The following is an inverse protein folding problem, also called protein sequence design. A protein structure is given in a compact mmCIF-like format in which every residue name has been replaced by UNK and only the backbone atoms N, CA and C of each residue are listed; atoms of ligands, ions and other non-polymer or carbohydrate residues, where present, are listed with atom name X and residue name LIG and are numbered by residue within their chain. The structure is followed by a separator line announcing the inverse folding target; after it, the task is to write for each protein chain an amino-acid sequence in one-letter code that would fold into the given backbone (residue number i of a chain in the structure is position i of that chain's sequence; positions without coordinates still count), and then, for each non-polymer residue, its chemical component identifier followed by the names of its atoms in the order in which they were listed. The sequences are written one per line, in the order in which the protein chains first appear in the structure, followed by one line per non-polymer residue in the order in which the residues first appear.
data_IF_317290687465
#
_entry.id   IF_317290687465
#
_cell.length_a   1.000
_cell.length_b   1.000
_cell.length_c   1.000
_cell.angle_alpha   90.00
_cell.angle_beta   90.00
_cell.angle_gamma   90.00
#
_symmetry.space_group_name_H-M   'P 1'
#
loop_
_entity.id
_entity.type
_entity.pdbx_description
1 polymer ?
#
# COMPACT_ATOMS: atom_id res chain seq x y z
N UNK A 1 35.95 15.65 8.35
CA UNK A 1 34.75 14.79 7.15
C UNK A 1 33.91 16.06 7.57
N UNK A 2 32.85 16.65 6.29
CA UNK A 2 32.00 17.89 6.42
C UNK A 2 30.41 17.53 6.32
N UNK A 3 29.96 17.64 6.85
CA UNK A 3 28.54 17.28 7.22
C UNK A 3 27.64 17.27 6.25
N UNK A 4 28.26 17.83 4.89
CA UNK A 4 27.56 17.28 3.58
C UNK A 4 28.10 15.91 2.94
N UNK A 5 29.25 15.88 2.89
CA UNK A 5 29.85 14.79 2.68
C UNK A 5 29.46 13.83 3.55
N UNK A 6 29.07 13.53 4.96
CA UNK A 6 28.36 12.49 5.48
C UNK A 6 26.91 12.47 4.97
N UNK A 7 26.39 13.26 4.64
CA UNK A 7 25.06 13.41 4.42
C UNK A 7 24.73 12.40 2.91
N UNK A 8 26.21 12.65 1.96
CA UNK A 8 25.64 12.15 0.45
C UNK A 8 26.32 10.59 0.96
N UNK A 9 27.21 10.45 1.54
CA UNK A 9 27.67 8.65 2.10
C UNK A 9 26.30 7.84 2.38
N UNK A 10 25.48 8.62 2.88
CA UNK A 10 24.89 7.74 4.19
C UNK A 10 23.15 7.85 2.86
N UNK A 11 23.41 8.58 1.82
CA UNK A 11 22.00 8.77 0.72
C UNK A 11 22.72 7.60 -0.34
N UNK A 12 23.47 7.63 -0.19
CA UNK A 12 24.40 6.94 -1.47
C UNK A 12 24.16 5.28 -0.98
N UNK A 13 24.21 5.15 0.51
CA UNK A 13 24.17 3.80 1.48
C UNK A 13 22.95 3.25 1.45
N UNK A 14 21.62 4.26 1.38
CA UNK A 14 20.45 4.33 2.07
C UNK A 14 19.54 4.02 1.16
N UNK A 15 19.24 2.97 0.12
CA UNK A 15 18.27 2.84 -0.18
C UNK A 15 17.58 1.45 -0.59
N UNK A 16 16.16 1.90 0.72
CA UNK A 16 15.03 1.21 0.96
C UNK A 16 14.54 0.60 0.03
N UNK A 17 14.46 -0.42 -0.30
CA UNK A 17 13.55 -1.09 -1.38
C UNK A 17 12.11 -1.29 -1.24
N UNK A 18 11.35 -0.33 -0.84
CA UNK A 18 10.08 0.00 -0.26
C UNK A 18 8.72 -0.42 -1.21
N UNK A 19 8.17 -1.81 -1.35
CA UNK A 19 7.11 -1.87 -1.99
C UNK A 19 5.79 -0.87 -1.17
N UNK A 20 5.48 -0.27 -2.23
CA UNK A 20 3.80 0.74 -1.75
C UNK A 20 2.80 -0.17 -1.74
N UNK A 21 2.76 -0.50 -2.64
CA UNK A 21 1.40 -1.75 -3.44
C UNK A 21 1.86 -2.64 -3.83
N UNK A 22 1.13 -3.81 -3.21
CA UNK A 22 1.54 -5.21 -3.49
C UNK A 22 -0.22 -6.50 -3.32
N UNK A 23 0.06 -6.88 -4.38
CA UNK A 23 -1.51 -7.98 -4.54
C UNK A 23 -0.99 -9.23 -4.21
N UNK A 24 -1.60 -9.70 -2.65
CA UNK A 24 -1.38 -11.26 -2.70
C UNK A 24 -2.88 -11.90 -2.67
N UNK A 25 -3.01 -12.15 -3.59
CA UNK A 25 -4.29 -13.30 -4.07
C UNK A 25 -5.62 -12.60 -3.86
N UNK A 26 -6.14 -12.59 -2.37
CA UNK A 26 -7.57 -12.39 -1.93
C UNK A 26 -7.30 -10.65 -1.35
N UNK A 27 -6.10 -10.21 -0.73
CA UNK A 27 -5.81 -9.16 -0.17
C UNK A 27 -4.63 -8.04 -0.92
N UNK A 28 -5.36 -6.60 -0.78
CA UNK A 28 -4.25 -5.46 -1.06
C UNK A 28 -3.24 -5.65 0.09
N UNK A 29 -2.04 -5.59 0.09
CA UNK A 29 -0.89 -4.91 1.05
C UNK A 29 -0.67 -3.55 0.81
N UNK A 30 -0.57 -2.83 1.40
CA UNK A 30 -0.31 -1.72 1.02
C UNK A 30 0.88 -0.73 2.48
N UNK A 31 1.80 -0.25 1.98
CA UNK A 31 3.01 0.35 3.00
C UNK A 31 1.80 1.64 3.48
N UNK A 32 2.05 1.57 4.85
CA UNK A 32 1.49 2.16 5.65
C UNK A 32 2.50 4.07 6.04
N UNK A 33 2.16 4.83 4.86
CA UNK A 33 3.45 5.56 4.57
C UNK A 33 2.82 6.97 5.67
N UNK A 34 2.18 6.65 6.12
CA UNK A 34 1.91 7.73 7.36
C UNK A 34 3.29 7.62 8.92
N UNK A 35 4.02 6.53 9.07
CA UNK A 35 4.58 5.72 9.90
C UNK A 35 5.96 6.20 9.28
N UNK A 36 6.24 6.06 8.20
CA UNK A 36 7.40 7.07 7.34
C UNK A 36 7.68 7.87 7.74
N UNK A 37 9.32 8.10 7.78
CA UNK A 37 10.80 7.46 7.75
C UNK A 37 10.70 6.81 9.17
N UNK A 38 9.98 6.86 10.21
CA UNK A 38 10.22 5.95 11.85
C UNK A 38 10.07 4.19 11.47
N UNK A 39 9.26 3.92 10.82
CA UNK A 39 8.35 2.67 11.10
C UNK A 39 8.01 1.93 9.18
N UNK A 40 8.30 1.18 9.38
CA UNK A 40 7.69 0.08 8.01
C UNK A 40 6.40 -1.00 8.02
N UNK A 41 5.20 -0.34 8.17
CA UNK A 41 4.05 -0.98 8.25
C UNK A 41 3.59 -1.66 7.22
N UNK A 42 2.68 -2.49 6.82
CA UNK A 42 1.72 -2.78 5.91
C UNK A 42 0.38 -3.18 6.35
N UNK A 43 -0.63 -2.15 5.90
CA UNK A 43 -2.05 -2.61 5.67
C UNK A 43 -2.32 -3.67 4.96
N UNK A 44 -3.02 -4.58 5.49
CA UNK A 44 -3.58 -5.85 4.62
C UNK A 44 -5.28 -5.69 4.46
N UNK A 45 -5.86 -4.97 3.09
CA UNK A 45 -7.10 -4.58 3.12
C UNK A 45 -7.58 -6.03 1.97
N UNK A 46 -8.74 -6.49 2.60
CA UNK A 46 -10.05 -7.45 2.11
C UNK A 46 -10.80 -6.85 1.21
N UNK A 47 -11.20 -5.66 1.76
CA UNK A 47 -12.49 -5.07 1.44
C UNK A 47 -12.29 -3.49 0.74
N UNK A 48 -13.64 -3.53 -0.14
CA UNK A 48 -13.90 -2.17 -0.81
C UNK A 48 -13.40 -0.72 0.39
N UNK A 49 -14.26 -0.86 1.35
CA UNK A 49 -14.00 -0.03 2.70
C UNK A 49 -13.10 0.18 3.14
N UNK A 50 -12.16 -0.42 3.21
CA UNK A 50 -10.54 -0.36 3.52
C UNK A 50 -9.75 0.10 2.72
N UNK A 51 -9.88 -0.21 1.56
CA UNK A 51 -9.22 0.34 0.31
C UNK A 51 -9.72 2.04 0.34
N UNK A 52 -10.85 2.73 0.52
CA UNK A 52 -11.27 3.46 0.55
C UNK A 52 -10.64 4.51 1.25
N UNK A 53 -10.79 3.91 3.11
CA UNK A 53 -10.22 4.27 3.62
C UNK A 53 -8.57 4.19 3.98
N UNK A 54 -8.08 3.86 3.36
CA UNK A 54 -6.48 3.47 3.30
C UNK A 54 -6.23 5.24 2.40
N UNK A 55 -6.99 5.17 1.36
CA UNK A 55 -6.50 6.53 0.64
C UNK A 55 -7.48 7.75 1.51
N UNK A 56 -8.27 7.98 2.06
CA UNK A 56 -8.78 9.01 2.73
C UNK A 56 -8.14 9.43 3.96
N UNK A 57 -7.69 8.10 4.45
CA UNK A 57 -6.25 8.40 5.80
C UNK A 57 -5.12 9.09 5.24
N UNK A 58 -4.72 9.15 4.03
CA UNK A 58 -3.61 9.04 3.32
C UNK A 58 -2.62 8.04 3.87
N UNK A 59 -2.95 6.96 4.57
CA UNK A 59 -1.98 5.65 4.34
C UNK A 59 -1.38 5.07 3.39
N UNK A 60 -2.00 5.75 2.24
CA UNK A 60 -1.53 5.13 0.74
C UNK A 60 -1.64 6.88 0.40
N UNK A 61 -0.59 7.17 -0.62
CA UNK A 61 -0.94 8.78 -1.02
C UNK A 61 0.42 8.80 -2.00
N UNK A 62 0.33 9.90 -2.74
CA UNK A 62 0.70 9.87 -4.29
C UNK A 62 0.19 9.70 -5.64
N UNK A 63 0.03 10.68 -6.78
CA UNK A 63 -0.88 10.32 -7.63
C UNK A 63 -0.74 8.80 -8.54
N UNK A 64 0.61 8.67 -8.63
CA UNK A 64 0.73 7.34 -8.84
C UNK A 64 -0.32 6.31 -8.13
N UNK A 65 0.30 5.87 -6.82
CA UNK A 65 0.12 5.36 -6.10
C UNK A 65 -2.06 5.29 -5.79
N UNK A 66 -2.14 6.87 -5.57
CA UNK A 66 -3.63 6.70 -4.81
C UNK A 66 -4.59 6.11 -6.72
N UNK A 67 -4.01 6.43 -8.06
CA UNK A 67 -4.31 5.81 -9.20
C UNK A 67 -4.41 4.45 -9.31
N UNK A 68 -3.54 3.79 -9.12
CA UNK A 68 -3.84 2.04 -8.94
C UNK A 68 -4.14 1.52 -8.26
N UNK A 69 -4.46 1.97 -6.51
CA UNK A 69 -5.21 1.29 -5.24
C UNK A 69 -6.37 1.52 -5.32
N UNK A 70 -7.44 2.18 -5.96
CA UNK A 70 -9.41 1.74 -5.91
C UNK A 70 -8.99 0.85 -6.90
N UNK A 71 -8.81 0.20 -8.14
CA UNK A 71 -8.77 -0.77 -9.01
C UNK A 71 -8.13 -1.87 -8.32
N UNK A 72 -7.70 -1.95 -7.71
CA UNK A 72 -7.29 -2.98 -6.58
C UNK A 72 -8.75 -3.09 -5.18
N UNK A 73 -9.45 -2.06 -4.96
CA UNK A 73 -10.64 -1.91 -4.50
C UNK A 73 -11.69 -2.83 -5.36
N UNK A 74 -11.73 -2.46 -6.79
CA UNK A 74 -12.47 -3.31 -7.34
C UNK A 74 -12.10 -4.59 -7.81
N UNK A 75 -11.09 -5.15 -7.44
CA UNK A 75 -10.29 -6.37 -7.52
C UNK A 75 -11.10 -7.61 -6.33
N UNK A 76 -10.85 -6.60 -5.17
CA UNK A 76 -11.44 -7.44 -4.24
C UNK A 76 -12.86 -7.13 -4.09
N UNK A 77 -13.23 -6.66 -5.02
CA UNK A 77 -15.27 -6.61 -5.03
C UNK A 77 -15.75 -7.99 -5.12
N UNK A 78 -15.05 -7.85 -6.77
CA UNK A 78 -15.19 -9.22 -7.52
C UNK A 78 -14.90 -10.46 -6.78
N UNK A 79 -13.49 -10.95 -6.22
CA UNK A 79 -13.45 -11.70 -5.44
C UNK A 79 -14.56 -11.80 -3.94
N UNK A 80 -14.78 -11.07 -3.31
CA UNK A 80 -15.99 -10.88 -2.13
C UNK A 80 -17.14 -11.64 -3.05
N UNK A 81 -17.55 -11.00 -4.30
CA UNK A 81 -18.90 -10.85 -4.91
C UNK A 81 -18.67 -12.33 -5.30
N UNK A 82 -18.17 -13.14 -5.71
CA UNK A 82 -17.66 -14.67 -6.36
C UNK A 82 -18.04 -15.66 -5.57
N UNK A 83 -17.62 -15.40 -4.26
CA UNK A 83 -17.66 -15.94 -2.82
C UNK A 83 -19.24 -16.20 -2.31
N UNK A 84 -20.12 -15.11 -3.23
CA UNK A 84 -21.53 -14.96 -2.74
C UNK A 84 -22.24 -15.84 -3.71
N UNK A 85 -22.14 -15.76 -4.91
CA UNK A 85 -22.29 -16.09 -6.28
C UNK A 85 -22.11 -18.06 -6.11
N UNK A 86 -21.06 -18.47 -5.86
CA UNK A 86 -20.47 -19.84 -5.57
C UNK A 86 -21.67 -20.45 -4.03
N UNK A 87 -21.46 -20.01 -3.27
CA UNK A 87 -22.55 -20.17 -2.10
C UNK A 87 -24.17 -20.19 -2.22
N UNK A 88 -24.92 -20.15 -3.05
CA UNK A 88 -26.22 -20.13 -3.12
C UNK A 88 -26.78 -21.21 -3.87
N UNK A 89 -27.55 -21.88 -3.14
CA UNK A 89 -27.97 -23.11 -3.13
C UNK A 89 -28.91 -23.11 -5.06
#
# INVERSE_FOLDING_TARGET
MNLEKLIEEVKSSYRPKLTVVRWNGDRLVLLDQRLLPFETKYLELKTVDGVADAIKSMAVRGAPAIGITPAYGMALALVEGSMIILRTP
#
